data_IF_427634881536
#
_entry.id   IF_427634881536
#
_cell.length_a   1.000
_cell.length_b   1.000
_cell.length_c   1.000
_cell.angle_alpha   90.00
_cell.angle_beta   90.00
_cell.angle_gamma   90.00
#
_symmetry.space_group_name_H-M   'P 1'
#
loop_
_entity.id
_entity.type
_entity.pdbx_description
1 polymer ?
#
# COMPACT_ATOMS: atom_id res chain seq x y z
N UNK A 1 11.63 -8.23 -7.09
CA UNK A 1 10.60 -7.54 -7.02
C UNK A 1 10.65 -6.77 -5.80
N UNK A 2 11.58 -7.10 -4.60
CA UNK A 2 11.31 -6.24 -2.89
C UNK A 2 12.37 -5.05 -3.44
N UNK A 3 13.25 -5.07 -4.17
CA UNK A 3 14.00 -3.92 -4.50
C UNK A 3 13.31 -2.61 -4.96
N UNK A 4 12.41 -2.91 -5.42
CA UNK A 4 11.39 -1.47 -6.25
C UNK A 4 10.88 -1.05 -5.43
N UNK A 5 10.55 -1.23 -4.32
CA UNK A 5 9.15 -1.26 -2.97
C UNK A 5 10.21 0.31 -2.65
N UNK A 6 11.53 -0.47 -1.97
CA UNK A 6 12.23 0.78 -1.17
C UNK A 6 12.75 1.73 -1.88
N UNK A 7 12.87 1.57 -3.47
CA UNK A 7 13.22 2.78 -4.17
C UNK A 7 12.34 3.20 -4.70
N UNK A 8 10.92 3.26 -4.31
CA UNK A 8 9.95 3.62 -4.75
C UNK A 8 9.88 5.38 -4.23
N UNK A 9 9.63 6.49 -5.41
CA UNK A 9 9.43 7.79 -4.29
C UNK A 9 8.61 8.18 -3.16
N UNK A 10 7.13 7.32 -3.33
CA UNK A 10 6.21 6.99 -1.93
C UNK A 10 6.37 6.42 -1.23
N UNK A 11 7.52 5.26 -0.94
CA UNK A 11 8.32 4.77 0.01
C UNK A 11 8.75 5.69 1.31
N UNK A 12 7.57 6.48 2.14
CA UNK A 12 8.19 7.39 3.27
C UNK A 12 8.50 6.46 4.30
N UNK A 13 9.28 5.76 4.59
CA UNK A 13 9.43 4.78 5.87
C UNK A 13 8.56 3.96 6.23
N UNK A 14 7.95 3.34 5.24
CA UNK A 14 6.36 2.51 5.53
C UNK A 14 6.92 1.36 6.46
N UNK A 15 6.20 1.32 7.52
CA UNK A 15 5.90 -0.19 8.40
C UNK A 15 6.01 -1.26 7.85
N UNK A 16 5.09 -1.27 7.22
CA UNK A 16 4.83 -2.74 6.17
C UNK A 16 4.13 -2.56 4.70
N UNK A 17 4.74 -3.78 3.87
CA UNK A 17 4.02 -3.52 2.88
C UNK A 17 3.44 -5.40 2.24
N UNK A 18 2.81 -5.65 2.51
CA UNK A 18 2.27 -7.25 2.25
C UNK A 18 1.54 -6.78 0.65
N UNK A 19 1.97 -8.59 0.30
CA UNK A 19 1.33 -8.64 -1.06
C UNK A 19 0.55 -9.97 -0.56
N UNK A 20 -0.68 -9.92 -0.97
CA UNK A 20 -1.59 -11.10 -1.13
C UNK A 20 -1.57 -11.67 -2.21
N UNK A 21 -1.70 -13.05 -2.84
CA UNK A 21 -2.38 -13.33 -3.90
C UNK A 21 -3.23 -14.70 -3.56
N UNK A 22 -4.10 -15.37 -4.69
CA UNK A 22 -4.86 -16.27 -4.54
C UNK A 22 -4.57 -16.44 -5.91
N UNK A 23 -4.97 -18.21 -6.21
CA UNK A 23 -5.11 -18.26 -7.54
C UNK A 23 -6.48 -18.82 -7.97
N UNK A 24 -7.26 -19.61 -7.02
CA UNK A 24 -8.51 -19.65 -7.58
C UNK A 24 -9.55 -18.74 -7.73
N UNK A 25 -9.33 -17.68 -7.17
CA UNK A 25 -10.13 -16.02 -7.20
C UNK A 25 -9.52 -15.31 -8.76
N UNK A 26 -8.33 -14.93 -8.13
CA UNK A 26 -7.41 -14.83 -9.35
C UNK A 26 -6.64 -12.84 -8.23
N UNK A 27 -6.71 -13.71 -6.89
CA UNK A 27 -6.92 -12.27 -6.27
C UNK A 27 -5.23 -11.83 -6.49
N UNK A 28 -5.26 -10.80 -6.51
CA UNK A 28 -4.18 -9.98 -6.35
C UNK A 28 -4.34 -8.81 -5.72
N UNK A 29 -4.00 -8.54 -4.14
CA UNK A 29 -4.13 -7.35 -3.57
C UNK A 29 -2.42 -6.92 -2.48
N UNK A 30 -2.42 -5.67 -2.59
CA UNK A 30 -1.09 -4.80 -2.02
C UNK A 30 -2.08 -4.15 -0.90
N UNK A 31 -1.38 -4.03 0.52
CA UNK A 31 -1.42 -4.16 1.40
C UNK A 31 -0.21 -2.62 1.59
N UNK A 32 -0.44 -1.60 2.18
CA UNK A 32 0.56 -0.98 2.62
C UNK A 32 -0.07 -0.36 3.97
N UNK A 33 1.11 -0.38 5.13
CA UNK A 33 0.94 -0.04 6.56
C UNK A 33 2.31 1.81 6.35
N UNK A 34 1.80 2.27 6.55
CA UNK A 34 2.48 3.50 6.42
C UNK A 34 3.02 3.82 7.84
N UNK A 35 2.29 4.13 9.01
CA UNK A 35 2.47 4.66 10.69
C UNK A 35 1.33 4.10 11.45
N UNK A 36 1.52 3.10 12.85
CA UNK A 36 0.54 2.79 13.49
C UNK A 36 1.00 3.77 14.83
N UNK A 37 1.66 5.00 15.36
CA UNK A 37 1.84 5.12 16.22
C UNK A 37 0.73 6.07 16.92
N UNK A 38 -0.06 5.96 16.24
CA UNK A 38 -1.72 6.71 16.77
C UNK A 38 -2.52 5.66 16.99
N UNK A 39 -2.13 4.20 16.59
CA UNK A 39 -3.19 3.27 16.94
C UNK A 39 -3.32 2.22 15.44
N UNK A 40 -4.07 1.32 15.18
CA UNK A 40 -4.11 0.01 14.64
C UNK A 40 -4.31 1.25 13.06
N UNK A 41 -3.71 0.88 12.07
CA UNK A 41 -3.80 1.70 10.53
C UNK A 41 -5.65 1.35 10.23
N UNK A 42 -5.55 2.89 9.56
CA UNK A 42 -7.17 2.73 8.91
C UNK A 42 -7.01 3.03 7.34
N UNK A 43 -7.66 2.37 6.86
CA UNK A 43 -7.45 2.15 4.84
C UNK A 43 -8.80 1.78 4.42
N UNK A 44 -9.37 2.71 3.51
CA UNK A 44 -10.24 2.08 2.19
C UNK A 44 -9.92 0.77 1.69
N UNK A 45 -10.42 -0.15 1.40
CA UNK A 45 -10.07 -0.73 0.14
C UNK A 45 -10.34 -0.34 -1.30
N UNK A 46 -9.37 -0.28 -2.17
CA UNK A 46 -9.99 0.06 -3.97
C UNK A 46 -8.80 -1.00 -4.38
N UNK A 47 -10.76 -1.69 -5.49
CA UNK A 47 -10.25 -2.53 -6.83
C UNK A 47 -10.50 -1.32 -7.65
N UNK A 48 -9.02 -1.71 -8.55
CA UNK A 48 -8.73 -0.54 -9.60
C UNK A 48 -8.31 -1.27 -10.85
N UNK A 49 -8.30 -1.18 -11.82
CA UNK A 49 -7.58 -1.50 -13.18
C UNK A 49 -6.07 -1.25 -13.42
N UNK A 50 -5.14 -1.36 -12.72
CA UNK A 50 -4.05 -0.33 -13.11
C UNK A 50 -3.20 -1.12 -14.58
N UNK A 51 -2.23 -0.39 -15.03
CA UNK A 51 -2.00 -0.92 -16.49
C UNK A 51 -0.76 -1.67 -15.77
N UNK A 52 -0.12 -1.33 -14.35
CA UNK A 52 1.15 -2.51 -14.55
C UNK A 52 1.21 -2.27 -12.47
N UNK A 53 2.07 -3.46 -12.01
CA UNK A 53 1.45 -3.67 -10.95
C UNK A 53 3.07 -2.58 -9.90
N UNK A 54 3.80 -1.85 -10.88
CA UNK A 54 4.13 -0.85 -10.65
C UNK A 54 3.12 0.28 -10.20
N UNK A 55 2.52 0.44 -10.88
CA UNK A 55 1.72 1.44 -10.12
C UNK A 55 0.55 1.25 -9.35
N UNK A 56 0.15 0.10 -8.98
CA UNK A 56 -0.57 -0.29 -8.30
C UNK A 56 0.26 0.16 -6.81
N UNK A 57 1.83 -0.72 -7.17
CA UNK A 57 2.27 0.00 -5.26
C UNK A 57 2.73 1.65 -5.56
N UNK A 58 2.83 2.08 -6.37
CA UNK A 58 2.85 3.47 -6.34
C UNK A 58 1.50 4.21 -5.78
N UNK A 59 0.16 3.34 -6.25
CA UNK A 59 -0.73 4.18 -5.69
C UNK A 59 -1.06 3.59 -4.11
N UNK A 60 -0.55 2.87 -3.99
CA UNK A 60 -0.94 2.24 -1.95
C UNK A 60 -0.11 2.40 -1.38
N UNK A 61 0.99 3.04 -1.73
CA UNK A 61 2.00 3.46 -0.58
C UNK A 61 1.76 5.24 -0.59
N UNK A 62 1.48 5.45 -1.40
CA UNK A 62 0.52 6.93 -1.74
C UNK A 62 -0.43 7.22 -0.85
N UNK A 63 -1.10 6.43 -1.10
CA UNK A 63 -2.66 6.40 -0.45
C UNK A 63 -2.70 6.08 1.35
N UNK A 64 -1.80 5.01 1.57
CA UNK A 64 -1.55 4.64 2.86
C UNK A 64 -1.01 5.67 3.63
N UNK A 65 -0.05 6.47 3.22
CA UNK A 65 0.44 7.43 4.10
C UNK A 65 -0.07 8.66 3.64
N UNK A 66 -1.41 8.86 2.92
CA UNK A 66 -2.69 10.17 2.71
C UNK A 66 -3.44 9.84 3.94
N UNK A 67 -3.80 8.55 3.93
CA UNK A 67 -4.31 7.93 4.91
C UNK A 67 -3.80 8.17 6.56
N UNK A 68 -2.60 8.09 7.12
CA UNK A 68 -2.02 8.34 8.18
C UNK A 68 -2.09 9.68 8.51
N UNK A 69 -1.98 10.49 7.47
CA UNK A 69 -2.18 12.21 7.58
C UNK A 69 -3.87 12.58 7.92
N UNK A 70 -4.48 12.01 7.58
CA UNK A 70 -5.83 12.36 7.10
C UNK A 70 -6.34 11.72 8.58
N UNK A 71 -5.71 10.82 9.58
CA UNK A 71 -6.59 9.94 10.64
C UNK A 71 -5.62 10.74 11.78
N UNK A 72 -4.78 11.74 11.43
CA UNK A 72 -4.26 12.25 12.77
C UNK A 72 -4.38 13.70 12.79
N UNK A 73 -5.67 13.92 12.30
CA UNK A 73 -5.96 15.23 12.83
C UNK A 73 -6.94 15.55 13.01
#
# INVERSE_FOLDING_TARGET
>A
MTAFVFNEINFDHHEQVVFASEEKSGLKAIIAVHNTNLGPAMGGCRMWNYASEAEAVRDVLRLSRGMTYKNAV
#
